data_IF_461249347394
#
_entry.id   IF_461249347394
#
_cell.length_a   1.000
_cell.length_b   1.000
_cell.length_c   1.000
_cell.angle_alpha   90.00
_cell.angle_beta   90.00
_cell.angle_gamma   90.00
#
_symmetry.space_group_name_H-M   'P 1'
#
loop_
_entity.id
_entity.type
_entity.pdbx_description
1 polymer ?
#
# COMPACT_ATOMS: atom_id res chain seq x y z
N UNK A 1 -9.25 8.16 -33.01
CA UNK A 1 -7.23 7.49 -32.56
C UNK A 1 -7.32 7.54 -31.32
N UNK A 2 -8.01 8.04 -30.56
CA UNK A 2 -7.84 7.69 -28.94
C UNK A 2 -9.33 6.65 -28.50
N UNK A 3 -9.93 6.23 -29.47
CA UNK A 3 -10.85 5.08 -28.78
C UNK A 3 -10.48 3.81 -28.55
N UNK A 4 -10.98 3.66 -27.85
CA UNK A 4 -10.71 1.76 -27.38
C UNK A 4 -11.33 0.75 -28.82
N UNK A 5 -10.66 0.10 -29.33
CA UNK A 5 -10.23 -1.24 -29.68
C UNK A 5 -10.53 -2.13 -29.46
N UNK A 6 -9.97 -2.59 -28.31
CA UNK A 6 -9.69 -3.92 -27.86
C UNK A 6 -9.21 -3.88 -26.63
N UNK A 7 -9.93 -4.85 -25.40
CA UNK A 7 -9.99 -5.06 -23.99
C UNK A 7 -9.77 -6.42 -24.34
N UNK A 8 -8.76 -7.03 -23.47
CA UNK A 8 -8.16 -8.30 -22.97
C UNK A 8 -8.12 -8.58 -21.44
N UNK A 9 -8.30 -9.54 -20.67
CA UNK A 9 -7.76 -9.94 -19.95
C UNK A 9 -7.49 -11.43 -19.67
N UNK A 10 -6.44 -11.77 -19.09
CA UNK A 10 -5.82 -12.99 -18.80
C UNK A 10 -5.68 -13.44 -17.34
N UNK A 11 -5.89 -14.36 -16.61
CA UNK A 11 -5.14 -15.15 -15.55
C UNK A 11 -3.69 -15.09 -15.52
N UNK A 12 -3.12 -14.21 -14.73
CA UNK A 12 -1.42 -14.61 -14.41
C UNK A 12 -0.95 -15.14 -13.38
N UNK A 13 0.04 -15.31 -12.29
CA UNK A 13 0.22 -15.49 -11.14
C UNK A 13 1.00 -14.15 -10.65
N UNK A 14 0.73 -13.98 -9.23
CA UNK A 14 1.10 -13.12 -8.50
C UNK A 14 2.58 -13.50 -7.52
N UNK A 15 3.00 -12.65 -6.91
CA UNK A 15 4.25 -13.11 -5.84
C UNK A 15 4.11 -14.07 -4.94
N UNK A 16 3.31 -14.49 -4.67
CA UNK A 16 2.36 -15.79 -3.55
C UNK A 16 2.11 -17.15 -4.58
N UNK A 17 2.25 -16.37 -6.21
CA UNK A 17 2.07 -18.16 -7.06
C UNK A 17 0.62 -17.92 -6.92
N UNK A 18 -0.32 -17.21 -6.61
CA UNK A 18 -1.19 -17.60 -6.97
C UNK A 18 -2.35 -16.23 -7.79
N UNK A 19 -3.52 -16.97 -8.77
CA UNK A 19 -4.35 -16.39 -10.22
C UNK A 19 -4.43 -15.05 -9.30
N UNK A 20 -3.99 -13.98 -10.06
CA UNK A 20 -4.48 -12.35 -10.38
C UNK A 20 -4.64 -12.54 -11.79
N UNK A 21 -5.67 -11.00 -12.33
CA UNK A 21 -6.02 -10.82 -13.46
C UNK A 21 -4.64 -9.90 -14.32
N UNK A 22 -4.70 -9.89 -15.62
CA UNK A 22 -3.65 -9.04 -16.31
C UNK A 22 -4.83 -8.69 -17.15
N UNK A 23 -4.92 -7.24 -17.77
CA UNK A 23 -5.49 -6.97 -18.70
C UNK A 23 -4.48 -6.02 -19.67
N UNK A 24 -4.74 -5.77 -21.28
CA UNK A 24 -4.50 -5.31 -22.55
C UNK A 24 -5.53 -4.52 -22.78
N UNK A 25 -5.08 -2.92 -22.92
CA UNK A 25 -5.97 -2.50 -23.64
C UNK A 25 -5.53 -1.68 -24.58
N UNK A 26 -5.73 -1.71 -26.00
CA UNK A 26 -5.20 -0.81 -27.54
C UNK A 26 -6.27 -0.02 -28.13
N UNK A 27 -5.94 1.05 -28.33
CA UNK A 27 -6.46 2.45 -28.82
C UNK A 27 -6.40 2.18 -30.55
N UNK A 28 -7.41 2.75 -31.20
CA UNK A 28 -7.55 2.76 -32.74
C UNK A 28 -6.01 3.13 -33.36
N UNK A 29 -5.32 4.12 -32.52
CA UNK A 29 -4.35 4.70 -33.25
C UNK A 29 -2.78 3.90 -32.95
N UNK A 30 -3.26 2.42 -32.40
CA UNK A 30 -2.23 1.36 -31.69
C UNK A 30 -1.46 1.78 -30.34
N UNK A 31 -1.87 2.63 -29.54
CA UNK A 31 -1.40 2.93 -28.55
C UNK A 31 -1.43 1.88 -27.65
N UNK A 32 -1.08 1.34 -26.59
CA UNK A 32 -1.30 0.31 -25.37
C UNK A 32 -1.46 0.66 -24.43
N UNK A 33 -2.13 -0.28 -23.58
CA UNK A 33 -1.71 -0.10 -21.99
C UNK A 33 -1.81 -1.59 -21.37
N UNK A 34 -1.28 -2.32 -20.58
CA UNK A 34 -1.22 -3.23 -20.07
C UNK A 34 -1.28 -2.83 -18.33
N UNK A 35 -2.01 -3.34 -17.43
CA UNK A 35 -1.86 -3.53 -16.03
C UNK A 35 -2.06 -5.53 -15.35
N UNK A 36 -1.58 -5.24 -14.29
CA UNK A 36 -1.59 -6.29 -13.76
C UNK A 36 -2.64 -5.94 -12.37
N UNK A 37 -3.20 -6.51 -11.39
CA UNK A 37 -3.97 -6.38 -10.57
C UNK A 37 -3.64 -6.71 -9.15
N UNK A 38 -3.16 -5.93 -7.80
CA UNK A 38 -2.27 -6.81 -6.78
C UNK A 38 -3.36 -7.36 -5.79
N UNK A 39 -3.29 -8.15 -5.28
CA UNK A 39 -3.92 -9.03 -4.19
C UNK A 39 -3.41 -9.23 -2.64
N UNK A 40 -4.71 -8.61 -1.61
CA UNK A 40 -4.66 -8.73 -0.61
C UNK A 40 -4.52 -10.28 0.26
N UNK A 41 -3.58 -10.61 1.26
CA UNK A 41 -3.72 -11.58 1.90
C UNK A 41 -4.77 -11.74 3.52
N UNK A 42 -4.97 -10.56 4.08
CA UNK A 42 -5.58 -10.12 4.86
C UNK A 42 -6.12 -8.83 4.20
N UNK A 43 -7.61 -8.73 4.36
CA UNK A 43 -8.67 -7.76 3.71
C UNK A 43 -9.82 -7.05 5.16
N UNK A 44 -9.79 -5.63 4.52
CA UNK A 44 -10.93 -4.98 5.71
C UNK A 44 -12.45 -5.72 5.07
N UNK A 45 -12.69 -5.74 6.22
CA UNK A 45 -14.43 -6.16 6.12
C UNK A 45 -15.34 -4.84 5.04
N UNK A 46 -14.55 -4.25 4.04
CA UNK A 46 -15.10 -3.18 3.81
C UNK A 46 -14.84 -2.67 2.75
N UNK A 47 -13.50 -3.51 2.36
CA UNK A 47 -13.24 -3.22 0.98
C UNK A 47 -13.85 -3.54 -0.54
N UNK A 48 -13.95 -3.40 -1.47
CA UNK A 48 -14.46 -4.09 -2.82
C UNK A 48 -13.90 -5.18 -3.12
N UNK A 49 -14.72 -5.88 -3.54
CA UNK A 49 -14.54 -7.47 -3.60
C UNK A 49 -13.98 -8.13 -4.74
N UNK A 50 -13.00 -8.62 -4.36
CA UNK A 50 -12.12 -9.43 -5.42
C UNK A 50 -12.87 -10.59 -5.67
N UNK A 51 -13.00 -10.47 -7.15
CA UNK A 51 -13.92 -11.94 -7.02
C UNK A 51 -13.08 -13.01 -7.43
N UNK A 52 -13.25 -14.05 -6.93
CA UNK A 52 -12.54 -15.22 -7.08
C UNK A 52 -13.68 -16.77 -7.60
N UNK A 53 -12.71 -17.59 -8.30
CA UNK A 53 -13.89 -18.47 -8.77
C UNK A 53 -14.16 -19.59 -7.59
N UNK A 54 -13.82 -19.62 -6.45
CA UNK A 54 -14.33 -20.72 -5.85
C UNK A 54 -13.78 -21.98 -5.67
N UNK A 55 -14.05 -22.41 -6.96
CA UNK A 55 -13.48 -23.65 -7.70
C UNK A 55 -12.24 -24.41 -6.49
N UNK A 56 -12.49 -25.49 -5.82
CA UNK A 56 -11.72 -25.71 -4.94
C UNK A 56 -10.63 -26.58 -5.59
N UNK A 57 -10.81 -27.11 -7.04
CA UNK A 57 -10.07 -28.14 -8.05
C UNK A 57 -9.48 -27.54 -8.68
N UNK A 58 -9.04 -26.04 -8.64
CA UNK A 58 -8.70 -24.78 -9.43
C UNK A 58 -8.00 -23.90 -8.27
N UNK A 59 -6.72 -24.00 -8.48
CA UNK A 59 -5.82 -23.13 -7.47
C UNK A 59 -6.11 -22.78 -5.64
N UNK A 60 -6.78 -24.08 -5.55
CA UNK A 60 -7.61 -24.15 -4.52
C UNK A 60 -8.31 -23.20 -4.03
N UNK A 61 -9.18 -22.74 -5.04
CA UNK A 61 -10.82 -21.89 -5.23
C UNK A 61 -10.16 -20.10 -5.28
N UNK A 62 -8.26 -20.03 -5.89
CA UNK A 62 -8.04 -18.80 -5.64
C UNK A 62 -8.08 -18.71 -7.22
N UNK A 63 -8.56 -19.28 -7.91
CA UNK A 63 -9.11 -18.63 -9.60
C UNK A 63 -9.53 -17.69 -9.91
N UNK A 64 -9.13 -17.08 -10.94
CA UNK A 64 -10.00 -15.31 -11.38
C UNK A 64 -10.43 -15.37 -12.66
N UNK A 65 -10.99 -16.64 -13.27
CA UNK A 65 -11.39 -17.01 -14.81
C UNK A 65 -12.82 -15.93 -14.85
N UNK A 66 -13.36 -15.77 -13.87
CA UNK A 66 -14.95 -15.44 -13.66
C UNK A 66 -14.57 -13.84 -14.07
N UNK A 67 -13.76 -13.33 -13.07
CA UNK A 67 -13.28 -11.64 -13.45
C UNK A 67 -13.04 -11.61 -14.70
N UNK A 68 -12.05 -12.35 -15.26
CA UNK A 68 -11.25 -12.52 -16.61
C UNK A 68 -12.29 -12.39 -17.51
N UNK A 69 -13.23 -13.21 -17.59
CA UNK A 69 -14.53 -13.80 -18.33
C UNK A 69 -15.68 -11.92 -18.27
N UNK A 70 -15.63 -11.14 -17.57
CA UNK A 70 -16.59 -10.74 -16.87
C UNK A 70 -15.45 -9.20 -17.82
N UNK A 71 -14.32 -9.28 -18.34
CA UNK A 71 -13.10 -8.26 -18.39
C UNK A 71 -14.16 -8.55 -20.12
N UNK A 72 -13.54 -9.79 -20.31
CA UNK A 72 -13.53 -9.98 -22.00
C UNK A 72 -14.80 -10.24 -22.60
N UNK A 73 -16.24 -9.91 -21.94
CA UNK A 73 -17.74 -9.85 -21.90
C UNK A 73 -17.99 -8.40 -21.90
N UNK A 74 -18.99 -8.44 -21.32
CA UNK A 74 -19.79 -7.01 -20.69
C UNK A 74 -18.82 -5.85 -20.50
N UNK A 75 -17.81 -6.09 -19.82
CA UNK A 75 -16.84 -4.48 -19.47
C UNK A 75 -16.00 -4.28 -21.40
N UNK A 76 -15.61 -5.61 -22.12
CA UNK A 76 -15.14 -5.08 -23.05
C UNK A 76 -16.64 -4.04 -23.99
N UNK A 77 -17.76 -4.87 -24.11
CA UNK A 77 -18.68 -4.75 -25.03
C UNK A 77 -19.04 -2.94 -24.59
N UNK A 78 -18.89 -2.53 -23.41
CA UNK A 78 -19.45 -1.45 -22.73
C UNK A 78 -18.12 -0.56 -23.17
N UNK A 79 -17.09 -0.60 -23.33
CA UNK A 79 -15.97 0.61 -23.55
C UNK A 79 -15.22 0.38 -24.57
N UNK A 80 -15.66 -0.79 -25.58
CA UNK A 80 -15.02 -0.25 -27.24
C UNK A 80 -15.94 0.99 -27.61
N UNK A 81 -15.14 1.48 -28.57
CA UNK A 81 -15.39 2.67 -28.89
C UNK A 81 -15.64 4.10 -28.19
N UNK A 82 -15.51 3.79 -26.92
CA UNK A 82 -15.32 5.00 -26.01
C UNK A 82 -13.85 5.82 -26.07
N UNK A 83 -13.47 7.04 -25.86
CA UNK A 83 -12.65 7.57 -25.29
C UNK A 83 -11.16 7.32 -24.88
N UNK A 84 -10.49 6.94 -24.98
CA UNK A 84 -9.29 6.36 -23.59
C UNK A 84 -8.72 7.68 -22.71
N UNK A 85 -9.27 8.97 -23.06
CA UNK A 85 -8.62 10.29 -22.14
C UNK A 85 -9.85 10.51 -21.54
N UNK A 86 -10.77 10.19 -21.56
CA UNK A 86 -11.94 10.14 -20.63
C UNK A 86 -11.97 9.47 -19.30
N UNK A 87 -11.29 9.36 -18.72
CA UNK A 87 -10.52 8.14 -17.50
C UNK A 87 -12.32 8.44 -16.48
N UNK A 88 -12.52 9.42 -16.10
CA UNK A 88 -13.70 9.46 -15.08
C UNK A 88 -14.95 8.16 -15.79
N UNK A 89 -15.33 9.11 -16.98
CA UNK A 89 -16.29 7.96 -17.93
C UNK A 89 -16.07 6.51 -18.29
N UNK A 90 -15.27 6.39 -17.99
CA UNK A 90 -14.73 4.81 -18.11
C UNK A 90 -15.01 4.44 -17.01
N UNK A 91 -14.49 4.87 -16.00
CA UNK A 91 -14.27 4.01 -14.54
C UNK A 91 -16.34 4.00 -14.19
N UNK A 92 -17.08 5.32 -14.34
CA UNK A 92 -18.37 5.33 -14.21
C UNK A 92 -18.93 4.63 -14.87
N UNK A 93 -18.49 3.70 -16.12
CA UNK A 93 -19.63 3.16 -16.90
C UNK A 93 -18.89 1.80 -16.35
N UNK A 94 -17.77 1.62 -15.85
CA UNK A 94 -18.07 -0.15 -15.08
C UNK A 94 -18.25 -0.12 -14.12
N UNK A 95 -18.47 1.03 -13.14
CA UNK A 95 -19.14 1.24 -11.90
C UNK A 95 -20.70 0.92 -11.78
N UNK A 96 -20.81 1.71 -12.99
CA UNK A 96 -22.71 1.43 -13.34
C UNK A 96 -23.01 0.15 -13.64
N UNK A 97 -22.06 -0.38 -14.62
CA UNK A 97 -22.73 -1.93 -15.29
C UNK A 97 -22.22 -3.14 -13.90
N UNK A 98 -21.32 -2.96 -12.91
CA UNK A 98 -21.47 -3.38 -11.86
C UNK A 98 -22.66 -3.67 -11.10
N UNK A 99 -23.01 -2.11 -10.76
CA UNK A 99 -23.92 -1.57 -10.35
C UNK A 99 -24.29 -2.16 -8.73
N UNK A 100 -23.05 -2.47 -8.08
CA UNK A 100 -23.16 -2.84 -6.26
C UNK A 100 -21.93 -1.96 -6.00
N UNK A 101 -22.31 -1.75 -4.50
CA UNK A 101 -21.63 -0.93 -3.76
C UNK A 101 -20.19 -1.52 -3.67
N UNK A 102 -19.69 -2.53 -3.93
CA UNK A 102 -18.77 -3.31 -3.39
C UNK A 102 -18.06 -4.20 -4.41
N UNK A 103 -18.60 -3.61 -5.77
CA UNK A 103 -18.30 -3.89 -6.89
C UNK A 103 -18.22 -5.85 -6.94
N UNK A 104 -19.60 -5.89 -6.18
CA UNK A 104 -19.74 -7.86 -6.25
C UNK A 104 -19.76 -8.62 -7.51
N UNK A 105 -20.27 -7.63 -8.39
CA UNK A 105 -21.09 -8.42 -9.80
C UNK A 105 -19.56 -8.88 -10.63
N UNK A 106 -19.24 -7.80 -11.19
CA UNK A 106 -17.97 -7.58 -11.83
C UNK A 106 -16.62 -8.00 -11.43
N UNK A 107 -16.52 -7.65 -10.33
CA UNK A 107 -15.26 -7.94 -9.63
C UNK A 107 -14.34 -6.72 -9.54
N UNK A 108 -14.40 -5.62 -8.12
CA UNK A 108 -12.82 -4.99 -8.04
C UNK A 108 -11.70 -5.19 -8.96
N UNK A 109 -10.94 -6.31 -9.17
CA UNK A 109 -9.95 -6.76 -9.72
C UNK A 109 -10.19 -6.88 -11.51
N UNK A 110 -12.07 -7.19 -11.40
CA UNK A 110 -11.57 -6.76 -12.70
C UNK A 110 -12.08 -5.55 -13.59
N UNK A 111 -12.57 -4.48 -13.28
CA UNK A 111 -12.77 -2.65 -12.98
C UNK A 111 -11.50 -2.33 -13.14
N UNK A 112 -10.51 -2.70 -11.91
CA UNK A 112 -9.20 -1.83 -11.98
C UNK A 112 -8.57 -2.27 -12.82
N UNK A 113 -7.92 -3.54 -13.40
CA UNK A 113 -7.23 -3.95 -14.38
C UNK A 113 -7.41 -3.54 -15.66
N UNK A 114 -9.25 -2.90 -16.14
CA UNK A 114 -9.63 -2.05 -17.42
C UNK A 114 -8.63 -0.57 -17.21
N UNK A 115 -8.92 -0.19 -15.57
CA UNK A 115 -9.49 1.40 -15.35
C UNK A 115 -7.58 1.37 -15.77
N UNK A 116 -6.82 0.63 -15.08
CA UNK A 116 -5.26 1.30 -15.13
C UNK A 116 -4.54 0.57 -16.36
N UNK A 117 -5.27 0.11 -17.39
CA UNK A 117 -4.69 -0.32 -18.29
C UNK A 117 -5.41 0.53 -19.77
N UNK A 118 -6.32 1.35 -19.29
CA UNK A 118 -7.10 2.51 -20.13
C UNK A 118 -5.91 3.51 -20.08
N UNK A 119 -5.54 4.06 -18.62
CA UNK A 119 -5.06 4.95 -17.86
C UNK A 119 -3.41 5.18 -18.72
N UNK A 120 -2.90 3.60 -18.54
CA UNK A 120 -1.26 3.35 -19.69
C UNK A 120 -1.55 3.41 -20.71
N UNK A 121 -2.46 3.30 -21.21
CA UNK A 121 -2.94 3.33 -23.29
C UNK A 121 -3.05 4.79 -23.03
N UNK A 122 -3.69 5.57 -22.79
CA UNK A 122 -3.92 7.13 -23.05
C UNK A 122 -2.64 7.95 -22.55
N UNK A 123 -1.71 7.32 -21.86
CA UNK A 123 -0.51 7.94 -21.78
C UNK A 123 0.28 7.82 -23.13
N UNK A 124 0.69 6.35 -23.19
CA UNK A 124 0.92 5.70 -24.55
C UNK A 124 0.58 6.72 -25.57
N UNK A 125 -0.62 7.15 -25.68
CA UNK A 125 -1.24 7.94 -27.00
C UNK A 125 -0.84 9.07 -27.05
N UNK A 126 -0.82 9.70 -26.07
CA UNK A 126 -0.23 10.82 -25.60
C UNK A 126 1.28 11.50 -25.50
N UNK A 127 2.11 9.95 -25.34
CA UNK A 127 3.67 10.38 -25.17
C UNK A 127 3.80 10.81 -24.02
N UNK A 128 3.03 10.65 -23.30
CA UNK A 128 3.78 11.03 -21.79
C UNK A 128 3.80 9.72 -20.57
N UNK A 129 4.63 9.85 -19.92
CA UNK A 129 5.23 9.12 -18.62
C UNK A 129 3.89 8.84 -18.00
N UNK A 130 3.48 7.79 -17.24
CA UNK A 130 2.21 8.11 -16.48
C UNK A 130 1.94 8.49 -15.43
N UNK A 131 2.78 8.78 -14.76
CA UNK A 131 3.12 9.71 -13.67
C UNK A 131 2.28 11.07 -14.13
N UNK A 132 2.95 11.42 -15.56
CA UNK A 132 2.72 13.34 -16.24
C UNK A 132 1.35 13.36 -16.16
N UNK A 133 1.14 11.93 -16.93
CA UNK A 133 -0.30 11.91 -17.64
C UNK A 133 -1.55 11.91 -16.36
N UNK A 134 -1.00 11.17 -14.99
CA UNK A 134 -2.43 11.15 -14.51
C UNK A 134 -2.21 12.27 -13.33
N UNK A 135 -1.16 13.32 -13.18
CA UNK A 135 -0.76 14.16 -12.09
C UNK A 135 -0.56 15.43 -12.86
N UNK A 136 -0.62 15.70 -14.19
CA UNK A 136 -0.14 17.03 -14.99
C UNK A 136 0.88 17.41 -14.19
N UNK A 137 1.16 18.63 -14.93
CA UNK A 137 2.99 19.42 -15.35
C UNK A 137 3.14 19.88 -13.80
N UNK A 138 2.29 19.08 -12.48
CA UNK A 138 3.08 19.63 -11.43
C UNK A 138 3.29 18.61 -10.54
N UNK A 139 3.65 17.16 -11.26
CA UNK A 139 3.74 16.31 -10.35
C UNK A 139 5.66 15.95 -10.53
N UNK A 140 6.11 16.18 -9.49
CA UNK A 140 7.72 16.49 -9.50
C UNK A 140 7.93 16.32 -7.62
N UNK A 141 7.18 15.36 -7.01
CA UNK A 141 7.83 14.60 -5.77
C UNK A 141 7.88 13.41 -5.40
N UNK A 142 8.87 13.35 -5.73
CA UNK A 142 9.09 11.93 -4.66
C UNK A 142 8.94 11.11 -3.76
N UNK A 143 8.38 10.23 -3.76
CA UNK A 143 7.96 9.24 -2.69
C UNK A 143 9.21 9.04 -1.45
N UNK A 144 8.58 9.31 -0.16
CA UNK A 144 9.70 8.38 0.97
C UNK A 144 8.91 7.43 0.87
N UNK A 145 10.07 6.22 0.96
CA UNK A 145 9.91 4.57 1.09
C UNK A 145 9.68 4.60 2.50
N UNK A 146 8.62 3.72 2.92
CA UNK A 146 8.22 2.90 3.97
C UNK A 146 8.58 1.59 3.98
N UNK A 147 9.85 1.03 4.16
CA UNK A 147 10.33 -0.57 4.02
C UNK A 147 10.01 -1.39 4.54
N UNK A 148 9.30 -1.97 4.96
CA UNK A 148 8.87 -2.96 5.67
C UNK A 148 10.54 -4.33 6.21
N UNK A 149 11.43 -4.21 6.87
CA UNK A 149 12.57 -4.56 7.19
C UNK A 149 12.07 -5.93 8.26
N UNK A 150 11.24 -6.10 8.70
CA UNK A 150 10.64 -6.68 9.87
C UNK A 150 9.31 -7.39 9.85
N UNK A 151 8.73 -8.63 9.31
CA UNK A 151 7.35 -9.15 9.66
C UNK A 151 7.49 -9.75 10.93
N UNK A 152 5.82 -9.36 11.97
CA UNK A 152 5.19 -9.89 12.68
C UNK A 152 3.95 -10.68 12.43
N UNK A 153 3.13 -10.16 13.74
CA UNK A 153 1.64 -10.21 13.49
C UNK A 153 1.26 -11.71 12.33
N UNK A 154 0.49 -11.95 11.59
CA UNK A 154 -0.07 -13.08 10.86
C UNK A 154 1.13 -13.36 9.81
N UNK A 155 1.87 -12.14 9.51
CA UNK A 155 3.15 -12.28 8.65
C UNK A 155 4.72 -13.51 9.41
N UNK A 156 3.93 -13.49 10.65
CA UNK A 156 5.11 -14.45 11.22
C UNK A 156 4.75 -14.90 12.18
N UNK A 157 5.65 -16.34 12.24
CA UNK A 157 5.33 -17.23 13.60
C UNK A 157 5.86 -16.82 14.84
N UNK A 158 6.27 -15.82 15.07
CA UNK A 158 7.38 -14.87 15.87
C UNK A 158 6.30 -14.47 17.44
N UNK A 159 6.27 -14.20 18.46
CA UNK A 159 5.88 -13.70 19.43
C UNK A 159 5.70 -12.08 19.24
N UNK A 160 5.61 -12.06 17.98
CA UNK A 160 5.28 -9.70 17.89
C UNK A 160 3.96 -9.70 17.40
N UNK A 161 3.24 -9.07 18.12
CA UNK A 161 2.00 -8.97 18.14
C UNK A 161 1.33 -8.11 16.68
N UNK A 162 2.53 -6.92 16.44
CA UNK A 162 2.36 -5.95 15.35
C UNK A 162 3.11 -6.87 14.30
N UNK A 163 2.49 -6.33 12.65
CA UNK A 163 2.11 -6.86 11.38
C UNK A 163 3.77 -6.77 10.96
N UNK A 164 4.16 -5.01 10.79
CA UNK A 164 5.06 -4.38 10.18
C UNK A 164 5.82 -3.66 11.42
N UNK A 165 7.58 -3.82 11.05
CA UNK A 165 8.20 -2.51 11.16
C UNK A 165 8.88 -2.39 10.01
N UNK A 166 8.62 -0.94 9.70
CA UNK A 166 9.20 0.10 8.14
C UNK A 166 10.33 0.61 8.73
N UNK A 167 11.45 0.88 7.89
CA UNK A 167 12.52 2.10 8.12
C UNK A 167 12.00 3.66 6.93
N UNK A 168 12.46 4.47 7.18
CA UNK A 168 11.97 5.52 6.31
C UNK A 168 13.20 6.38 6.62
N UNK A 169 13.91 6.56 5.37
CA UNK A 169 14.91 7.36 5.33
C UNK A 169 14.82 9.06 4.90
N UNK A 170 14.04 9.57 5.99
CA UNK A 170 13.91 10.86 5.82
C UNK A 170 15.09 11.69 5.74
N UNK A 171 15.96 11.31 6.02
CA UNK A 171 17.24 12.46 6.08
C UNK A 171 17.74 12.28 4.58
N UNK A 172 17.42 11.69 3.83
CA UNK A 172 17.53 11.68 2.15
C UNK A 172 17.69 13.04 1.83
N UNK A 173 18.89 13.02 0.51
CA UNK A 173 18.67 14.33 -0.35
C UNK A 173 18.39 13.86 -1.51
N UNK A 174 17.34 12.89 -1.75
CA UNK A 174 17.35 12.32 -3.07
C UNK A 174 16.40 11.09 -2.87
N UNK A 175 15.42 10.39 -3.59
CA UNK A 175 15.55 9.38 -3.38
C UNK A 175 16.03 8.17 -4.32
N UNK A 176 16.91 8.64 -4.72
CA UNK A 176 18.21 7.46 -4.86
C UNK A 176 18.65 7.49 -3.39
N UNK A 177 19.67 8.14 -2.91
CA UNK A 177 20.26 8.51 -1.60
C UNK A 177 19.12 7.60 -0.42
N UNK A 178 17.56 8.09 -0.37
CA UNK A 178 16.86 7.26 0.37
C UNK A 178 17.26 5.62 0.24
N UNK A 179 16.49 5.22 -1.04
CA UNK A 179 17.00 3.66 -1.20
C UNK A 179 18.44 2.81 -0.73
N UNK A 180 19.37 3.83 -0.93
CA UNK A 180 20.58 3.74 -0.66
C UNK A 180 20.55 3.25 0.72
N UNK A 181 20.72 4.13 1.54
CA UNK A 181 20.20 4.24 2.85
C UNK A 181 19.36 2.77 3.58
N UNK A 182 18.04 3.31 2.85
CA UNK A 182 17.32 1.49 3.01
C UNK A 182 18.37 0.38 2.88
N UNK A 183 18.57 0.39 1.84
CA UNK A 183 19.08 -1.04 1.41
C UNK A 183 20.40 -1.56 2.29
N UNK A 184 21.60 -0.63 2.48
CA UNK A 184 22.38 -0.64 3.61
C UNK A 184 21.96 -0.71 5.28
N UNK A 185 20.69 -0.12 5.32
CA UNK A 185 20.48 -0.46 7.08
C UNK A 185 19.41 -2.01 6.95
N UNK A 186 19.04 -2.10 5.60
CA UNK A 186 18.56 -3.87 5.49
C UNK A 186 19.50 -4.87 5.78
N UNK A 187 20.47 -4.77 4.91
CA UNK A 187 22.06 -5.37 5.25
C UNK A 187 22.99 -5.68 6.15
N UNK A 188 23.09 -4.77 6.80
CA UNK A 188 22.85 -4.82 8.56
C UNK A 188 22.37 -5.17 8.83
N UNK A 189 20.79 -5.14 8.96
CA UNK A 189 19.90 -5.69 9.82
C UNK A 189 20.02 -7.21 9.76
N UNK A 190 20.36 -7.45 8.46
CA UNK A 190 20.98 -9.33 8.00
C UNK A 190 22.05 -9.67 8.83
N UNK A 191 23.07 -9.09 8.96
CA UNK A 191 24.18 -9.13 10.14
C UNK A 191 23.62 -9.23 11.34
N UNK A 192 23.68 -8.37 11.96
CA UNK A 192 22.70 -7.97 13.01
C UNK A 192 21.59 -9.35 13.87
N UNK A 193 21.07 -9.82 12.88
CA UNK A 193 20.18 -11.24 13.47
C UNK A 193 21.09 -12.00 12.83
N UNK A 194 21.54 -12.24 12.24
CA UNK A 194 22.69 -13.83 11.65
C UNK A 194 23.74 -13.84 13.16
N UNK A 195 24.49 -13.03 13.87
CA UNK A 195 25.14 -12.36 14.96
C UNK A 195 24.64 -12.98 16.25
N UNK A 196 23.08 -13.07 16.46
CA UNK A 196 22.39 -13.30 17.17
C UNK A 196 21.44 -15.00 16.93
N UNK A 197 21.86 -15.55 15.47
CA UNK A 197 21.71 -16.68 15.53
C UNK A 197 20.35 -16.61 14.90
N UNK A 198 19.79 -15.56 14.51
CA UNK A 198 17.94 -15.43 13.72
C UNK A 198 18.41 -16.01 12.17
N UNK A 199 16.91 -16.20 12.28
CA UNK A 199 16.53 -16.60 10.60
C UNK A 199 16.68 -15.12 10.25
N UNK A 200 16.88 -15.07 8.28
CA UNK A 200 17.28 -13.93 7.73
C UNK A 200 16.60 -14.76 6.79
N UNK A 201 15.56 -15.58 6.34
CA UNK A 201 14.59 -15.95 5.44
C UNK A 201 13.60 -14.12 5.23
N UNK A 202 12.77 -14.32 4.18
CA UNK A 202 12.04 -12.92 3.82
C UNK A 202 10.72 -13.69 3.56
N UNK A 203 9.95 -12.62 4.50
CA UNK A 203 8.05 -13.24 4.20
C UNK A 203 7.83 -12.48 3.15
N UNK A 204 6.64 -12.30 2.70
CA UNK A 204 6.08 -12.10 1.17
C UNK A 204 6.44 -10.69 0.56
N UNK A 205 6.36 -9.47 1.61
CA UNK A 205 6.99 -8.75 1.40
C UNK A 205 8.32 -8.14 1.27
N UNK A 206 9.19 -9.25 1.34
CA UNK A 206 10.99 -8.97 1.71
C UNK A 206 11.38 -8.69 2.70
N UNK A 207 10.95 -8.85 4.09
CA UNK A 207 11.25 -8.10 5.29
C UNK A 207 11.43 -9.55 5.71
N UNK A 208 12.31 -9.68 6.80
CA UNK A 208 13.36 -10.54 7.73
C UNK A 208 11.81 -10.93 8.48
N UNK A 209 11.73 -12.51 8.63
CA UNK A 209 10.81 -12.90 9.54
C UNK A 209 11.48 -13.86 11.08
N UNK A 210 12.61 -13.14 11.56
CA UNK A 210 12.99 -13.54 12.42
C UNK A 210 12.45 -14.15 13.77
N UNK A 211 12.60 -14.72 14.82
CA UNK A 211 11.84 -14.85 16.04
C UNK A 211 12.73 -14.38 16.97
N UNK A 212 11.86 -12.90 17.53
CA UNK A 212 12.25 -12.18 18.26
C UNK A 212 11.29 -12.16 19.32
N UNK A 213 11.99 -11.52 20.65
CA UNK A 213 11.42 -11.89 21.66
C UNK A 213 10.15 -11.01 22.14
N UNK A 214 9.55 -9.66 20.91
CA UNK A 214 8.89 -8.88 20.79
C UNK A 214 8.52 -7.73 20.41
N UNK A 215 7.89 -6.52 20.47
CA UNK A 215 7.80 -5.52 19.72
C UNK A 215 9.23 -4.50 19.91
N UNK A 216 9.47 -4.82 21.49
CA UNK A 216 10.45 -3.68 21.54
C UNK A 216 11.73 -4.23 21.12
N UNK A 217 12.11 -5.90 21.10
CA UNK A 217 13.42 -6.74 20.69
C UNK A 217 13.20 -6.11 19.10
N UNK A 218 12.09 -6.32 18.40
CA UNK A 218 12.42 -5.72 17.10
C UNK A 218 13.00 -4.50 16.89
N UNK A 219 12.16 -3.40 17.07
CA UNK A 219 12.56 -1.72 17.21
C UNK A 219 13.89 -1.87 17.59
N UNK A 220 14.59 -2.67 18.81
CA UNK A 220 15.96 -2.26 19.41
C UNK A 220 17.19 -3.30 18.32
N UNK A 221 16.79 -4.15 17.59
CA UNK A 221 17.61 -5.02 16.56
C UNK A 221 17.21 -3.82 15.39
N UNK A 222 16.16 -3.13 14.89
CA UNK A 222 16.46 -2.23 13.59
C UNK A 222 17.43 -0.89 14.24
N UNK A 223 17.24 -0.74 15.56
CA UNK A 223 17.66 0.86 15.74
C UNK A 223 19.88 0.41 15.67
N UNK A 224 19.80 -0.68 16.28
CA UNK A 224 21.36 -1.51 16.17
C UNK A 224 21.68 -1.59 14.79
N UNK A 225 20.98 -2.03 13.55
CA UNK A 225 21.00 -1.99 12.22
C UNK A 225 21.69 -0.75 11.73
N UNK A 226 20.48 0.26 12.42
CA UNK A 226 20.65 1.60 11.55
C UNK A 226 21.92 2.32 12.06
N UNK A 227 22.00 2.18 13.18
CA UNK A 227 23.50 2.64 13.90
C UNK A 227 24.90 2.18 13.07
N UNK A 228 24.53 0.55 12.88
CA UNK A 228 25.43 0.00 12.32
C UNK A 228 25.63 0.35 10.73
N UNK A 229 24.65 0.81 9.64
CA UNK A 229 25.01 1.56 8.77
C UNK A 229 25.62 3.37 8.31
N UNK A 230 25.56 3.34 9.67
CA UNK A 230 26.80 4.91 10.04
C UNK A 230 25.30 6.08 9.82
N UNK A 231 24.12 5.65 10.37
CA UNK A 231 23.27 6.55 10.15
C UNK A 231 22.89 6.83 11.78
N UNK A 232 22.24 8.13 11.94
CA UNK A 232 21.43 8.69 13.14
C UNK A 232 19.90 8.01 13.26
N UNK A 233 19.72 7.37 13.94
CA UNK A 233 18.23 7.24 14.32
C UNK A 233 17.35 8.03 14.57
N UNK A 234 15.93 8.77 14.40
CA UNK A 234 15.64 9.99 14.53
C UNK A 234 15.95 10.91 13.21
N UNK A 235 16.69 11.11 13.11
CA UNK A 235 17.37 12.43 12.10
C UNK A 235 17.28 11.77 10.38
N UNK A 236 18.54 10.44 10.71
CA UNK A 236 18.47 9.91 8.90
C UNK A 236 17.45 9.20 8.89
N UNK A 237 17.55 8.19 9.70
CA UNK A 237 15.96 7.41 9.61
C UNK A 237 14.77 7.02 10.67
N UNK A 238 14.02 7.07 10.08
CA UNK A 238 12.57 7.07 11.43
C UNK A 238 12.13 5.60 11.23
N UNK A 239 11.56 5.26 12.07
CA UNK A 239 10.42 4.04 11.83
C UNK A 239 9.06 4.08 12.41
N UNK A 240 8.55 3.51 10.71
CA UNK A 240 7.52 3.55 10.92
C UNK A 240 6.88 2.38 11.39
N UNK A 241 5.36 1.41 11.79
CA UNK A 241 5.05 0.45 12.51
C UNK A 241 3.16 0.34 11.80
N UNK A 242 3.06 -0.81 11.21
CA UNK A 242 1.90 -1.18 11.09
C UNK A 242 1.24 -2.37 11.97
N UNK A 243 0.46 -1.68 13.02
CA UNK A 243 0.15 -2.60 14.03
C UNK A 243 -1.21 -3.62 13.45
N UNK A 244 -1.58 -3.27 12.61
CA UNK A 244 -3.05 -4.13 12.05
C UNK A 244 -3.80 -4.77 13.46
N UNK A 245 -4.13 -3.68 13.75
CA UNK A 245 -4.58 -4.07 15.73
C UNK A 245 -5.78 -4.59 15.48
N UNK A 246 -6.94 -4.82 14.36
CA UNK A 246 -8.01 -5.92 13.86
C UNK A 246 -7.50 -7.06 13.94
N UNK A 247 -6.80 -7.77 13.99
CA UNK A 247 -6.24 -8.72 14.57
C UNK A 247 -5.78 -9.45 15.43
N UNK A 248 -5.80 -8.82 16.77
CA UNK A 248 -5.87 -8.85 18.19
C UNK A 248 -7.08 -8.31 19.01
N UNK A 249 -7.76 -7.70 18.11
CA UNK A 249 -9.02 -6.96 18.60
C UNK A 249 -9.84 -7.55 19.21
N UNK A 250 -10.51 -7.90 20.37
CA UNK A 250 -11.75 -9.24 20.80
C UNK A 250 -12.53 -8.61 21.70
N UNK A 251 -13.84 -8.64 21.60
CA UNK A 251 -14.41 -8.55 22.56
C UNK A 251 -14.01 -6.87 23.53
N UNK A 252 -13.96 -5.89 22.62
CA UNK A 252 -13.77 -4.38 22.63
C UNK A 252 -12.33 -4.39 23.55
N UNK A 253 -11.17 -5.47 23.49
CA UNK A 253 -10.22 -5.32 24.02
C UNK A 253 -8.97 -5.61 22.99
N UNK A 254 -7.77 -5.08 22.97
CA UNK A 254 -6.67 -5.73 22.47
C UNK A 254 -5.43 -7.17 23.01
N UNK A 255 -6.08 -7.75 22.82
CA UNK A 255 -5.39 -9.09 23.03
C UNK A 255 -4.30 -9.36 22.69
N UNK A 256 -2.87 -9.53 23.30
CA UNK A 256 -1.80 -9.63 22.71
C UNK A 256 -1.22 -10.86 23.37
N UNK A 257 -2.35 -11.85 24.25
CA UNK A 257 -1.85 -13.06 24.73
C UNK A 257 -2.29 -14.02 22.78
N UNK A 258 -2.67 -13.58 21.58
CA UNK A 258 -2.51 -14.12 20.70
C UNK A 258 -1.45 -14.52 19.95
N UNK A 259 -0.10 -13.56 20.44
CA UNK A 259 0.99 -14.00 20.24
C UNK A 259 1.87 -14.16 20.96
N UNK A 260 1.46 -13.84 22.10
CA UNK A 260 2.64 -13.75 23.61
C UNK A 260 2.10 -14.35 24.72
N UNK A 261 1.73 -15.65 24.87
CA UNK A 261 1.19 -16.54 26.31
C UNK A 261 1.03 -15.78 27.53
N UNK A 262 1.83 -14.91 27.79
CA UNK A 262 1.68 -13.77 28.70
C UNK A 262 1.68 -12.44 28.78
N UNK A 263 1.14 -12.48 27.38
CA UNK A 263 0.58 -10.75 26.86
C UNK A 263 -0.57 -9.76 27.72
N UNK A 264 0.18 -8.89 27.72
CA UNK A 264 -1.22 -7.86 28.53
C UNK A 264 -2.74 -7.87 27.42
N UNK A 265 -3.75 -7.40 28.39
CA UNK A 265 -4.71 -7.44 27.62
C UNK A 265 -5.86 -6.27 27.19
N UNK A 266 -5.39 -5.18 26.86
CA UNK A 266 -5.93 -3.44 26.75
C UNK A 266 -6.72 -3.30 26.46
N UNK A 267 -7.49 -2.00 27.33
CA UNK A 267 -8.92 -1.22 27.00
C UNK A 267 -8.17 -0.37 25.83
N UNK A 268 -8.99 0.39 24.43
CA UNK A 268 -8.63 0.81 23.77
C UNK A 268 -7.45 2.00 24.20
N UNK A 269 -8.20 2.71 25.42
CA UNK A 269 -7.34 3.70 26.28
C UNK A 269 -6.01 3.27 26.56
N UNK A 270 -5.82 1.98 27.09
CA UNK A 270 -4.33 1.66 27.25
C UNK A 270 -3.34 1.13 26.23
N UNK A 271 -4.32 0.76 25.01
CA UNK A 271 -3.85 0.74 23.29
C UNK A 271 -2.99 1.98 23.39
N UNK A 272 -3.65 3.26 23.23
CA UNK A 272 -3.59 4.08 22.77
C UNK A 272 -2.13 4.77 23.85
N UNK A 273 -2.22 4.93 25.23
CA UNK A 273 -1.30 4.81 26.27
C UNK A 273 -0.22 3.75 25.57
N UNK A 274 0.19 2.35 25.29
CA UNK A 274 1.11 1.83 25.16
C UNK A 274 2.02 2.06 23.91
N UNK A 275 0.69 2.65 22.68
CA UNK A 275 1.53 3.02 21.26
C UNK A 275 1.77 4.79 21.41
N UNK A 276 1.29 5.62 22.39
CA UNK A 276 2.09 6.69 23.10
C UNK A 276 3.61 6.52 23.69
N UNK A 277 3.92 5.53 24.40
CA UNK A 277 4.77 4.84 25.08
C UNK A 277 5.68 4.87 24.08
N UNK A 278 5.43 3.99 22.95
CA UNK A 278 6.40 3.59 22.26
C UNK A 278 7.11 5.09 20.98
N UNK A 279 6.25 5.68 20.90
CA UNK A 279 6.37 7.04 19.91
C UNK A 279 7.39 7.60 21.23
N UNK A 280 7.28 8.02 22.02
CA UNK A 280 8.20 9.05 23.42
C UNK A 280 9.70 8.16 23.47
N UNK A 281 9.83 7.02 23.66
CA UNK A 281 11.14 5.85 23.67
C UNK A 281 12.03 5.64 22.24
N UNK A 282 10.72 5.46 21.23
CA UNK A 282 11.95 5.29 20.04
C UNK A 282 11.58 6.59 18.77
N UNK A 283 12.25 6.42 17.41
CA UNK A 283 11.90 7.12 16.87
C UNK A 283 10.85 6.99 15.90
N UNK A 284 9.60 6.77 16.41
CA UNK A 284 8.54 6.67 15.66
C UNK A 284 8.00 7.45 15.01
N UNK A 285 7.67 7.76 13.75
CA UNK A 285 6.83 8.83 13.20
C UNK A 285 5.56 8.59 12.47
N UNK A 286 5.18 7.24 12.49
CA UNK A 286 4.50 6.66 11.58
C UNK A 286 4.15 5.34 12.38
N UNK A 287 2.29 5.57 12.39
CA UNK A 287 1.42 3.73 12.80
C UNK A 287 0.63 4.12 11.96
N UNK A 288 0.68 3.11 11.43
CA UNK A 288 -0.67 2.44 10.55
C UNK A 288 -1.29 1.25 11.33
N UNK A 289 -2.60 1.37 11.49
CA UNK A 289 -3.85 0.43 12.38
C UNK A 289 -3.61 0.40 13.44
N UNK A 290 -2.85 1.80 14.70
CA UNK A 290 -2.48 1.48 15.92
C UNK A 290 -4.04 0.78 16.75
N UNK A 291 -5.37 1.43 16.36
CA UNK A 291 -6.29 0.86 16.69
C UNK A 291 -7.57 -0.05 15.76
N UNK A 292 -8.12 -0.95 15.72
CA UNK A 292 -8.93 -2.06 15.27
C UNK A 292 -9.88 -1.13 14.27
N UNK A 293 -10.35 -1.30 13.48
CA UNK A 293 -11.37 -0.60 11.85
C UNK A 293 -12.85 -0.42 12.42
N UNK A 294 -13.07 -0.61 13.66
CA UNK A 294 -14.34 -0.72 14.20
C UNK A 294 -14.64 0.28 15.66
N UNK A 295 -13.15 0.33 16.15
CA UNK A 295 -12.96 1.12 17.52
C UNK A 295 -13.02 2.88 16.96
N UNK A 296 -13.85 3.30 16.86
CA UNK A 296 -13.48 4.68 16.26
C UNK A 296 -13.22 6.00 17.33
N UNK A 297 -13.80 5.22 18.79
CA UNK A 297 -13.74 5.56 20.10
C UNK A 297 -12.14 5.44 20.02
N UNK A 298 -11.61 4.80 20.14
CA UNK A 298 -10.05 4.28 20.21
C UNK A 298 -9.49 5.02 19.57
N UNK A 299 -10.13 5.23 18.40
CA UNK A 299 -9.14 5.84 17.19
C UNK A 299 -8.78 8.07 17.52
N UNK A 300 -10.15 7.84 17.97
CA UNK A 300 -9.86 9.31 18.22
C UNK A 300 -9.11 9.66 19.69
N UNK A 301 -9.11 8.38 20.49
CA UNK A 301 -8.74 8.77 21.93
C UNK A 301 -6.83 8.76 21.52
N UNK A 302 -6.34 7.70 20.15
CA UNK A 302 -4.99 7.84 19.85
C UNK A 302 -5.15 9.03 19.08
N UNK A 303 -5.80 9.55 18.26
CA UNK A 303 -5.22 10.78 17.69
C UNK A 303 -5.31 12.48 18.36
N UNK A 304 -6.23 12.59 19.49
CA UNK A 304 -6.09 13.53 20.40
C UNK A 304 -4.87 13.22 21.43
N UNK A 305 -4.29 11.77 21.32
CA UNK A 305 -2.89 11.62 22.20
C UNK A 305 -1.73 11.60 21.67
N UNK A 306 -1.21 11.56 20.46
CA UNK A 306 -0.17 12.00 19.78
C UNK A 306 -0.20 12.21 18.03
N UNK A 307 -1.40 12.99 18.02
CA UNK A 307 -1.57 12.98 16.40
C UNK A 307 -0.92 14.15 16.03
N UNK A 308 -0.53 15.12 16.53
CA UNK A 308 0.07 16.57 16.89
C UNK A 308 1.80 15.94 16.29
N UNK A 309 1.93 14.99 16.77
CA UNK A 309 3.87 14.47 16.46
C UNK A 309 3.90 12.61 15.59
N UNK A 310 2.46 11.95 15.86
CA UNK A 310 2.91 10.68 14.95
C UNK A 310 1.52 10.85 14.06
N UNK A 311 2.35 10.48 12.72
CA UNK A 311 1.27 10.00 11.30
C UNK A 311 0.47 8.82 12.09
N UNK A 312 -1.01 9.14 11.68
CA UNK A 312 -1.64 7.83 11.96
C UNK A 312 -2.40 7.54 11.03
N UNK A 313 -1.81 6.48 10.38
CA UNK A 313 -2.55 6.10 9.00
C UNK A 313 -3.41 5.10 9.08
N UNK A 314 -4.75 5.62 8.29
CA UNK A 314 -5.52 4.32 8.43
C UNK A 314 -5.68 3.77 7.48
N UNK A 315 -5.63 2.54 7.91
CA UNK A 315 -5.93 1.33 5.96
C UNK A 315 -6.81 1.04 5.96
N UNK A 316 -7.13 -0.30 7.35
CA UNK A 316 -8.78 -1.12 7.60
C UNK A 316 -9.79 0.20 7.79
N UNK A 317 -9.39 1.13 8.49
CA UNK A 317 -10.46 2.27 8.93
C UNK A 317 -10.81 2.74 8.37
N UNK A 318 -10.19 2.77 6.68
CA UNK A 318 -10.50 3.78 5.45
C UNK A 318 -10.82 3.01 4.44
N UNK A 319 -9.82 1.63 4.11
CA UNK A 319 -9.74 1.02 2.86
C UNK A 319 -10.41 1.40 1.60
N UNK A 320 -9.60 2.91 1.89
CA UNK A 320 -9.50 3.82 0.23
C UNK A 320 -10.72 4.58 -0.26
N UNK A 321 -11.90 4.59 0.81
CA UNK A 321 -12.90 4.66 0.01
C UNK A 321 -13.26 6.24 1.23
N UNK A 322 -14.12 7.15 0.15
CA UNK A 322 -14.07 8.46 0.37
C UNK A 322 -15.28 8.60 1.78
N UNK A 323 -16.33 7.96 1.57
CA UNK A 323 -17.41 7.67 2.56
C UNK A 323 -16.60 7.23 4.30
N UNK A 324 -15.24 6.77 4.23
CA UNK A 324 -15.35 6.19 5.60
C UNK A 324 -13.79 7.23 5.90
N UNK A 325 -13.34 8.27 4.90
CA UNK A 325 -12.45 8.89 4.98
C UNK A 325 -12.83 10.29 5.58
N UNK A 326 -14.32 10.72 4.77
CA UNK A 326 -14.97 11.88 5.34
C UNK A 326 -15.52 11.52 6.83
N UNK A 327 -15.93 10.23 7.39
CA UNK A 327 -16.74 9.93 8.77
C UNK A 327 -14.74 10.50 9.40
N UNK A 328 -13.94 9.68 9.61
CA UNK A 328 -12.64 10.13 10.16
C UNK A 328 -12.40 11.46 10.17
N UNK A 329 -12.29 12.18 9.05
CA UNK A 329 -12.26 13.67 9.19
C UNK A 329 -12.92 14.43 10.37
N UNK A 330 -14.56 13.96 9.73
CA UNK A 330 -15.55 14.47 10.96
C UNK A 330 -15.41 14.28 12.41
N UNK A 331 -14.55 13.13 12.42
CA UNK A 331 -14.59 12.98 14.34
C UNK A 331 -13.49 12.90 14.27
N UNK A 332 -12.38 13.41 14.02
CA UNK A 332 -10.82 13.41 14.38
C UNK A 332 -10.53 12.62 14.29
N UNK A 333 -10.54 11.61 13.59
CA UNK A 333 -10.06 9.98 13.56
C UNK A 333 -8.50 10.02 12.55
N UNK A 334 -7.57 9.67 12.91
CA UNK A 334 -6.24 9.72 12.31
C UNK A 334 -5.66 10.88 11.87
N UNK A 335 -5.11 10.82 11.14
CA UNK A 335 -4.47 11.92 10.11
C UNK A 335 -3.71 11.52 9.03
N UNK A 336 -4.07 10.53 8.33
CA UNK A 336 -3.38 9.81 7.09
C UNK A 336 -4.22 8.97 6.82
N UNK A 337 -4.01 8.27 5.73
CA UNK A 337 -4.81 7.12 4.99
C UNK A 337 -4.16 6.18 4.21
N UNK A 338 -4.26 5.41 4.31
CA UNK A 338 -3.50 4.08 3.70
C UNK A 338 -4.15 4.03 2.12
N UNK A 339 -3.51 4.13 0.74
CA UNK A 339 -4.15 4.28 -0.14
C UNK A 339 -4.14 2.61 -1.13
N UNK A 340 -4.58 2.08 -1.04
CA UNK A 340 -4.51 0.38 -1.89
C UNK A 340 -5.56 1.01 -2.94
N UNK A 341 -4.55 0.49 -4.73
CA UNK A 341 -5.75 1.08 -5.35
C UNK A 341 -7.01 -0.29 -5.59
N UNK A 342 -6.45 -1.49 -4.90
CA UNK A 342 -7.47 -2.48 -5.37
C UNK A 342 -8.76 -2.50 -4.58
N UNK A 343 -8.54 -1.77 -3.00
CA UNK A 343 -9.70 -1.93 -2.28
C UNK A 343 -10.76 -1.00 -2.65
N UNK A 344 -10.12 -0.20 -3.37
CA UNK A 344 -11.57 0.45 -4.26
C UNK A 344 -11.83 0.61 -5.11
N UNK A 345 -10.82 -0.10 -6.53
CA UNK A 345 -11.34 -0.78 -7.36
C UNK A 345 -11.49 0.11 -8.65
N UNK A 346 -11.46 1.76 -8.81
CA UNK A 346 -10.45 2.22 -9.84
C UNK A 346 -10.04 3.12 -9.38
N UNK A 347 -9.16 3.45 -10.56
CA UNK A 347 -8.38 4.89 -10.74
C UNK A 347 -9.21 6.01 -10.49
N UNK A 348 -10.03 6.36 -10.95
CA UNK A 348 -11.23 7.65 -10.45
C UNK A 348 -10.90 7.65 -8.84
N UNK A 349 -11.77 6.43 -8.30
CA UNK A 349 -11.90 6.53 -6.95
C UNK A 349 -10.41 6.64 -6.02
N UNK A 350 -9.55 5.43 -6.36
CA UNK A 350 -8.50 6.14 -5.79
C UNK A 350 -8.04 7.51 -5.88
N UNK A 351 -7.98 8.64 -7.00
CA UNK A 351 -7.70 10.10 -7.22
C UNK A 351 -8.21 10.21 -6.33
N UNK A 352 -9.68 10.12 -6.18
CA UNK A 352 -10.99 11.10 -5.17
C UNK A 352 -10.43 10.56 -3.39
N UNK A 353 -10.05 9.86 -2.90
CA UNK A 353 -9.44 9.83 -1.80
C UNK A 353 -8.47 10.16 -1.53
N UNK A 354 -7.30 10.16 -2.69
CA UNK A 354 -6.17 11.27 -2.30
C UNK A 354 -6.49 12.35 -1.98
N UNK A 355 -6.86 13.42 -3.26
CA UNK A 355 -7.48 14.18 -3.38
C UNK A 355 -8.12 14.85 -2.15
N UNK A 356 -9.42 14.37 -1.23
CA UNK A 356 -10.05 14.15 -0.33
C UNK A 356 -8.85 14.74 1.31
N UNK A 357 -8.45 13.52 1.08
CA UNK A 357 -7.15 13.64 2.20
C UNK A 357 -6.54 14.40 2.23
N UNK A 358 -5.73 15.51 1.20
CA UNK A 358 -4.88 16.14 0.99
C UNK A 358 -5.87 17.43 1.45
N UNK A 359 -6.72 18.09 0.72
CA UNK A 359 -7.41 18.86 1.18
C UNK A 359 -7.91 19.56 2.12
N UNK A 360 -7.85 17.83 3.51
CA UNK A 360 -8.30 18.54 4.32
C UNK A 360 -7.41 18.08 5.36
N UNK A 361 -6.39 17.97 5.11
CA UNK A 361 -4.96 18.26 5.93
C UNK A 361 -4.39 16.77 6.00
N UNK A 362 -5.06 15.72 5.57
CA UNK A 362 -4.42 14.23 5.38
C UNK A 362 -3.00 14.09 5.02
N UNK A 363 -2.77 13.22 5.33
CA UNK A 363 -1.58 12.87 4.48
C UNK A 363 -2.14 11.42 3.76
N UNK A 364 -1.21 10.86 2.49
CA UNK A 364 -1.32 9.86 1.56
C UNK A 364 -0.35 9.05 1.60
N UNK A 365 -0.50 7.83 1.89
CA UNK A 365 0.31 6.99 1.41
C UNK A 365 -0.03 5.94 1.10
N UNK A 366 0.70 6.13 -0.32
CA UNK A 366 0.77 5.17 -1.69
C UNK A 366 1.08 3.41 -1.51
N UNK A 367 0.35 2.66 -1.34
CA UNK A 367 0.36 1.22 -1.14
C UNK A 367 0.64 0.13 -1.75
N UNK A 368 1.04 -0.93 -1.63
CA UNK A 368 1.08 -2.16 -2.32
C UNK A 368 -0.15 -3.33 -1.31
N UNK A 369 0.07 -4.49 -2.08
CA UNK A 369 -0.48 -5.34 -1.62
C UNK A 369 0.60 -6.32 -0.75
N UNK A 370 0.00 -7.25 -0.37
CA UNK A 370 1.13 -8.62 0.15
C UNK A 370 1.29 -9.59 -1.42
N UNK A 371 0.55 -9.96 -2.13
CA UNK A 371 0.32 -10.38 -3.34
C UNK A 371 0.47 -9.23 -4.28
N UNK A 372 2.03 -8.94 -5.29
CA UNK A 372 1.75 -7.98 -5.93
C UNK A 372 2.82 -8.73 -7.48
N UNK A 373 2.46 -7.74 -8.53
CA UNK A 373 3.22 -8.64 -9.53
C UNK A 373 4.24 -7.50 -9.87
N UNK A 374 5.18 -7.59 -11.32
CA UNK A 374 6.08 -6.78 -11.83
C UNK A 374 5.31 -5.56 -12.25
N UNK A 375 4.14 -5.10 -12.30
CA UNK A 375 3.46 -3.79 -12.24
C UNK A 375 3.84 -3.06 -11.37
N UNK A 376 4.24 -1.71 -12.07
CA UNK A 376 5.03 -0.68 -11.16
C UNK A 376 3.96 0.85 -11.34
N UNK A 377 2.51 0.72 -11.47
CA UNK A 377 1.44 1.68 -11.57
C UNK A 377 1.76 2.64 -9.99
N UNK A 378 1.68 1.85 -9.22
CA UNK A 378 1.75 2.72 -7.60
C UNK A 378 2.51 2.94 -7.89
N UNK A 379 4.23 3.15 -8.54
CA UNK A 379 4.92 4.50 -7.76
C UNK A 379 4.82 5.60 -9.12
N UNK A 380 4.32 5.60 -10.13
CA UNK A 380 3.68 6.53 -10.82
C UNK A 380 2.31 7.06 -9.86
N UNK A 381 1.51 6.52 -9.59
CA UNK A 381 0.47 7.42 -8.94
C UNK A 381 1.02 8.14 -7.73
N UNK A 382 1.57 7.72 -6.73
CA UNK A 382 2.65 8.48 -6.19
C UNK A 382 3.56 9.39 -6.00
N UNK A 383 3.98 9.39 -7.53
CA UNK A 383 4.64 10.86 -8.03
C UNK A 383 3.77 11.88 -8.15
N UNK A 384 2.67 10.94 -9.15
CA UNK A 384 1.56 11.45 -9.98
C UNK A 384 0.84 12.84 -8.70
N UNK A 385 0.11 12.42 -7.97
CA UNK A 385 -0.15 12.54 -6.57
C UNK A 385 0.29 13.53 -5.90
N UNK A 386 1.82 13.61 -5.97
CA UNK A 386 2.60 14.17 -5.03
C UNK A 386 2.62 13.57 -3.06
N UNK A 387 2.21 12.70 -2.97
CA UNK A 387 1.69 12.16 -1.54
C UNK A 387 2.52 11.99 -0.82
N UNK A 388 3.83 12.26 -1.34
CA UNK A 388 5.13 12.16 -0.70
C UNK A 388 5.45 11.12 0.30
N UNK A 389 4.76 9.96 -0.12
CA UNK A 389 5.08 8.89 0.78
C UNK A 389 4.65 7.44 0.04
N UNK A 390 5.26 6.14 0.08
CA UNK A 390 5.06 4.84 -0.64
C UNK A 390 5.22 3.93 0.51
N UNK A 391 4.30 3.02 0.95
CA UNK A 391 4.12 1.71 1.48
C UNK A 391 4.67 0.62 0.46
N UNK A 392 5.48 -0.05 -0.01
CA UNK A 392 5.69 -0.78 -1.30
C UNK A 392 6.73 -1.69 -0.71
N UNK A 393 7.20 -2.35 0.26
CA UNK A 393 8.11 -3.89 0.66
C UNK A 393 9.00 -3.23 1.23
N UNK A 394 9.99 -3.89 1.42
CA UNK A 394 11.33 -3.97 1.84
C UNK A 394 12.33 -3.90 0.63
N UNK A 395 13.65 -3.80 0.63
CA UNK A 395 14.76 -3.75 -0.54
C UNK A 395 14.93 -5.10 -0.62
N UNK A 396 14.39 -6.41 -1.17
CA UNK A 396 14.36 -7.55 -1.77
C UNK A 396 12.85 -8.00 -2.21
N UNK A 397 12.95 -9.30 -3.00
CA UNK A 397 11.80 -9.23 -3.73
C UNK A 397 11.56 -8.99 -5.34
N UNK A 398 11.86 -9.29 -6.54
CA UNK A 398 11.66 -8.37 -7.34
C UNK A 398 10.32 -7.33 -8.20
N UNK A 399 9.09 -7.73 -7.30
CA UNK A 399 8.12 -7.60 -7.00
C UNK A 399 7.63 -6.01 -6.67
N UNK A 400 9.23 -5.95 -5.08
CA UNK A 400 8.77 -4.99 -4.82
C UNK A 400 9.90 -4.13 -5.35
N UNK A 401 11.15 -4.42 -5.77
CA UNK A 401 12.19 -3.58 -6.69
C UNK A 401 11.62 -3.11 -7.80
N UNK A 402 10.48 -3.88 -8.13
CA UNK A 402 9.87 -3.05 -9.55
C UNK A 402 9.32 -1.56 -9.29
N UNK A 403 8.60 -1.26 -7.93
CA UNK A 403 7.90 -0.20 -7.75
C UNK A 403 9.41 0.92 -7.56
N UNK A 404 10.78 0.42 -6.94
CA UNK A 404 11.41 1.36 -6.74
C UNK A 404 12.40 1.24 -7.70
N UNK A 405 12.92 0.85 -8.42
CA UNK A 405 13.18 0.81 -9.51
C UNK A 405 12.72 1.89 -10.38
N UNK A 406 11.11 2.03 -10.61
CA UNK A 406 10.52 2.98 -11.01
C UNK A 406 10.20 4.36 -10.82
N UNK A 407 10.54 4.44 -9.67
CA UNK A 407 11.14 5.70 -9.00
C UNK A 407 12.38 6.44 -9.30
N UNK A 408 13.13 5.46 -9.53
CA UNK A 408 14.45 6.04 -9.50
C UNK A 408 14.53 6.26 -11.79
N UNK A 409 13.45 5.57 -11.92
CA UNK A 409 13.55 6.07 -13.44
C UNK A 409 12.91 7.52 -13.71
N UNK A 410 11.58 7.32 -12.40
CA UNK A 410 10.92 8.84 -13.08
C UNK A 410 11.92 9.98 -12.02
N UNK A 411 12.98 10.09 -11.32
CA UNK A 411 13.85 10.68 -10.81
C UNK A 411 14.55 11.03 -11.52
N UNK A 412 15.41 10.49 -12.11
CA UNK A 412 15.92 10.14 -13.63
C UNK A 412 15.85 11.28 -14.79
N UNK A 413 14.17 10.95 -15.40
CA UNK A 413 13.29 11.87 -15.88
C UNK A 413 13.63 13.08 -15.69
N UNK A 414 13.40 13.36 -14.18
CA UNK A 414 12.37 15.15 -13.04
C UNK A 414 14.16 15.80 -13.66
N UNK A 415 14.77 14.94 -12.99
CA UNK A 415 16.20 15.94 -13.10
C UNK A 415 16.34 16.83 -11.96
N UNK A 416 16.51 17.90 -12.48
CA UNK A 416 16.82 18.92 -11.35
C UNK A 416 15.65 19.46 -10.68
N UNK A 417 14.03 18.91 -11.13
CA UNK A 417 13.03 19.41 -10.50
C UNK A 417 12.66 18.23 -9.52
N UNK A 418 13.12 17.26 -9.65
CA UNK A 418 12.48 16.25 -8.90
C UNK A 418 12.85 16.55 -7.23
N UNK A 419 11.79 16.52 -6.69
CA UNK A 419 12.01 16.94 -5.27
C UNK A 419 11.64 15.36 -4.27
N UNK A 420 12.57 14.83 -3.31
CA UNK A 420 12.54 14.63 -2.22
C UNK A 420 12.17 14.95 -0.84
N UNK A 421 10.67 14.48 -0.26
CA UNK A 421 10.50 15.16 1.05
C UNK A 421 11.44 14.90 2.55
N UNK A 422 11.88 15.88 2.38
CA UNK A 422 13.39 15.88 3.82
C UNK A 422 12.49 16.35 5.15
N UNK A 423 12.72 15.70 6.17
CA UNK A 423 12.30 15.75 7.56
C UNK A 423 13.09 17.18 7.91
N UNK A 424 12.41 18.33 8.12
CA UNK A 424 13.11 19.87 8.67
C UNK A 424 13.73 19.43 9.96
#
# INVERSE_FOLDING_TARGET
MSRIVYVHARQILDSRGNPTVEVDVILECGARGRASVPSGASTGVNEALELRDGDKNCYLGKGVLKAVANVNGPIAEELIGMNALDQIAIDEAMIALDGTETKSNLGANAILGVSLAVAKAAADYLGLPLYKYIGGVHSYTLPVPMMNIINGGAHSDAPIAFQEFMIRPVGASSFQEGIRMGTEVFHNLKKVLKGRGLSTAVGDEGGFAPNLEGTEDALNVILQAVKAAGYEPGKDITIALDCASSEFFKDGKYDYTWKQADGPVYSSKEQAEYLAKLVAEYPIDSIEDGMAENDWEGWKILTDMIGDRCQLVGDDLFVTNVKYLERGISEGCANSILVKVNQIGSLTETLRAVELAQRNGYTAVISHRSGETEDSTIADIAVATNSGQIKTGSASRSDRMAKYNQLLRIEEELGRVAYYPRKK
#
